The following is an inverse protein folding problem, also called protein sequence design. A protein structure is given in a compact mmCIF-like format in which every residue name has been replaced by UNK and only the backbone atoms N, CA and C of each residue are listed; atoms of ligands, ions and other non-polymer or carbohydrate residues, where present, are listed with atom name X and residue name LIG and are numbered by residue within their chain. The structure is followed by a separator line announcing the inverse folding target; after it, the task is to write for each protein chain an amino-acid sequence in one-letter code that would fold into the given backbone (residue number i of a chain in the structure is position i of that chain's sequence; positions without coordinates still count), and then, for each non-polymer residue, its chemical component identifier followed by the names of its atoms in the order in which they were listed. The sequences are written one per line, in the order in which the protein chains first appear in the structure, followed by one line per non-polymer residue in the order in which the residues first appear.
data_IF_423198813765
#
_entry.id   IF_423198813765
#
_cell.length_a   1.000
_cell.length_b   1.000
_cell.length_c   1.000
_cell.angle_alpha   90.00
_cell.angle_beta   90.00
_cell.angle_gamma   90.00
#
_symmetry.space_group_name_H-M   'P 1'
#
loop_
_entity.id
_entity.type
_entity.pdbx_description
1 polymer ?
#
# COMPACT_ATOMS: atom_id res chain seq x y z
N UNK A 1 -9.14 14.97 7.48
CA UNK A 1 -9.97 14.92 6.30
C UNK A 1 -8.73 15.14 5.45
N UNK A 2 -8.64 14.46 4.14
CA UNK A 2 -7.65 14.33 3.11
C UNK A 2 -8.51 15.23 2.00
N UNK A 3 -7.97 16.41 1.65
CA UNK A 3 -8.30 16.97 0.49
C UNK A 3 -8.40 16.13 -0.67
N UNK A 4 -9.42 16.03 -1.58
CA UNK A 4 -9.05 15.65 -2.97
C UNK A 4 -9.11 16.82 -3.77
N UNK A 5 -8.34 16.61 -4.60
CA UNK A 5 -8.28 16.71 -6.03
C UNK A 5 -8.83 16.34 -7.34
N UNK A 6 -9.25 17.31 -8.51
CA UNK A 6 -9.84 16.23 -9.62
C UNK A 6 -7.76 16.52 -9.93
N UNK A 7 -8.13 15.12 -10.83
CA UNK A 7 -7.05 14.11 -11.74
C UNK A 7 -6.91 15.42 -13.09
N UNK A 8 -6.83 16.39 -13.18
CA UNK A 8 -6.28 17.55 -14.34
C UNK A 8 -5.36 16.67 -15.47
N UNK A 9 -4.55 15.48 -15.07
CA UNK A 9 -3.61 14.75 -16.01
C UNK A 9 -4.53 14.43 -17.37
N UNK A 10 -3.28 14.42 -18.42
CA UNK A 10 -3.90 13.99 -19.62
C UNK A 10 -4.39 12.95 -19.35
N UNK A 11 -5.65 12.13 -19.96
CA UNK A 11 -6.38 10.68 -20.29
C UNK A 11 -5.33 9.91 -21.23
N UNK A 12 -4.54 10.15 -22.06
CA UNK A 12 -3.33 9.46 -22.76
C UNK A 12 -2.19 8.82 -21.66
N UNK A 13 -2.07 9.62 -20.41
CA UNK A 13 -1.33 9.03 -19.25
C UNK A 13 -2.15 8.38 -18.39
N UNK A 14 -3.03 7.58 -18.49
CA UNK A 14 -4.03 7.26 -17.52
C UNK A 14 -4.05 6.02 -18.21
N UNK A 15 -4.25 5.00 -17.68
CA UNK A 15 -4.58 3.44 -17.79
C UNK A 15 -2.82 2.79 -18.15
N UNK A 16 -2.19 3.04 -17.88
CA UNK A 16 -0.68 2.39 -17.52
C UNK A 16 -0.19 2.02 -16.05
N UNK A 17 0.32 0.83 -15.74
CA UNK A 17 1.08 0.83 -14.54
C UNK A 17 1.82 2.00 -14.16
N UNK A 18 2.01 2.62 -12.95
CA UNK A 18 2.39 3.68 -12.35
C UNK A 18 4.01 2.99 -12.32
N UNK A 19 4.38 2.20 -11.96
CA UNK A 19 5.34 1.85 -11.95
C UNK A 19 6.20 1.12 -12.74
N UNK A 20 5.71 0.10 -13.95
CA UNK A 20 6.32 -0.46 -14.88
C UNK A 20 5.93 0.30 -16.50
N UNK A 21 4.99 0.95 -16.71
CA UNK A 21 4.56 1.14 -18.18
C UNK A 21 3.73 0.12 -18.61
N UNK A 22 3.59 -1.20 -17.98
CA UNK A 22 2.28 -1.82 -18.64
C UNK A 22 1.14 -1.80 -18.30
N UNK A 23 0.17 -2.80 -18.77
CA UNK A 23 -1.25 -2.51 -18.51
C UNK A 23 -1.55 -2.18 -17.55
N UNK A 24 -2.75 -1.42 -17.01
CA UNK A 24 -3.45 -1.34 -15.87
C UNK A 24 -4.21 -2.42 -15.83
N UNK A 25 -4.06 -3.30 -14.20
CA UNK A 25 -4.82 -4.43 -14.28
C UNK A 25 -5.66 -4.77 -12.64
N UNK A 26 -4.71 -3.39 -12.20
CA UNK A 26 -5.18 -3.26 -9.99
C UNK A 26 -4.99 -1.71 -10.17
N UNK A 27 -5.85 -2.09 -8.68
CA UNK A 27 -5.48 -0.46 -8.30
C UNK A 27 -4.51 -0.27 -6.94
N UNK A 28 -3.53 0.14 -6.84
CA UNK A 28 -2.44 0.26 -5.68
C UNK A 28 -2.65 1.06 -4.82
N UNK A 29 -2.46 1.06 -3.85
CA UNK A 29 -2.63 1.68 -2.79
C UNK A 29 -1.43 2.56 -2.02
N UNK A 30 -1.67 3.92 -1.83
CA UNK A 30 -0.06 4.61 -1.09
C UNK A 30 -0.81 4.99 -0.15
N UNK A 31 -0.37 5.04 1.44
CA UNK A 31 0.90 3.85 1.63
C UNK A 31 -0.59 2.34 1.25
N UNK A 32 0.36 1.38 1.55
CA UNK A 32 -0.28 0.15 1.40
C UNK A 32 -1.60 -0.38 2.95
N UNK A 33 -2.48 -1.10 1.53
CA UNK A 33 -4.08 -1.42 2.80
C UNK A 33 -3.51 -1.98 4.03
N UNK A 34 -2.39 -2.56 4.66
CA UNK A 34 -1.66 -3.24 5.65
C UNK A 34 -1.54 -2.26 6.71
N UNK A 35 -1.19 -1.33 6.55
CA UNK A 35 -0.41 -0.09 7.28
C UNK A 35 -1.64 1.03 8.06
N UNK A 36 -2.67 0.75 7.71
CA UNK A 36 -4.01 1.70 7.98
C UNK A 36 -5.07 0.88 8.79
N UNK A 37 -5.48 1.73 9.86
CA UNK A 37 -6.42 1.31 10.78
C UNK A 37 -7.91 1.28 10.36
N UNK A 38 -8.97 -0.11 10.47
CA UNK A 38 -10.03 -0.28 10.33
C UNK A 38 -10.71 0.67 10.88
N UNK A 39 -11.89 1.31 10.61
CA UNK A 39 -12.58 1.29 9.54
C UNK A 39 -11.95 2.09 8.54
N UNK A 40 -11.89 1.32 7.32
CA UNK A 40 -10.92 2.20 5.98
C UNK A 40 -12.50 3.34 5.66
N UNK A 41 -11.92 4.29 4.96
CA UNK A 41 -13.09 4.85 4.33
C UNK A 41 -13.16 4.40 2.95
N UNK A 42 -14.46 4.55 2.38
CA UNK A 42 -15.05 3.89 0.81
C UNK A 42 -14.76 4.24 -0.30
N UNK A 43 -13.60 5.53 -0.52
CA UNK A 43 -12.75 5.98 -1.15
C UNK A 43 -11.81 6.74 -1.08
N UNK A 44 -10.48 5.35 -0.73
CA UNK A 44 -9.28 5.44 -0.53
C UNK A 44 -8.84 6.10 -1.94
N UNK A 45 -7.66 6.51 -1.80
CA UNK A 45 -6.63 7.08 -3.12
C UNK A 45 -6.02 5.83 -3.89
N UNK A 46 -6.04 5.81 -4.92
CA UNK A 46 -5.51 4.58 -5.48
C UNK A 46 -4.76 5.28 -7.00
N UNK A 47 -4.00 4.52 -6.89
CA UNK A 47 -2.70 4.83 -8.39
C UNK A 47 -3.12 3.62 -9.11
N UNK A 48 -3.56 3.46 -10.61
CA UNK A 48 -3.17 2.41 -11.67
C UNK A 48 -1.98 1.29 -11.55
N UNK A 49 -2.27 0.25 -11.54
CA UNK A 49 -0.76 -0.52 -11.37
C UNK A 49 -1.07 -2.04 -12.27
N UNK A 50 -0.09 -2.72 -12.46
CA UNK A 50 0.12 -3.95 -12.99
C UNK A 50 -0.31 -4.86 -11.88
N UNK A 51 -0.83 -6.27 -11.87
CA UNK A 51 -0.77 -7.04 -11.10
C UNK A 51 0.79 -7.54 -10.25
N UNK A 52 1.20 -7.81 -11.17
CA UNK A 52 3.34 -7.67 -10.44
C UNK A 52 3.64 -7.05 -9.86
N UNK A 53 3.44 -5.79 -10.25
CA UNK A 53 4.18 -4.43 -9.27
C UNK A 53 3.14 -4.78 -8.40
N UNK A 54 2.02 -4.34 -8.19
CA UNK A 54 0.78 -4.28 -7.19
C UNK A 54 1.00 -5.62 -6.03
N UNK A 55 1.54 -6.79 -6.37
CA UNK A 55 1.73 -7.81 -5.44
C UNK A 55 3.08 -8.25 -5.38
N UNK A 56 4.17 -6.96 -5.45
CA UNK A 56 5.38 -7.49 -5.83
C UNK A 56 6.26 -7.51 -4.30
N UNK A 57 5.77 -6.21 -3.55
CA UNK A 57 6.07 -6.33 -2.39
C UNK A 57 5.04 -6.85 -1.05
N UNK A 58 4.10 -7.37 -0.74
CA UNK A 58 3.06 -8.07 -0.23
C UNK A 58 3.94 -8.72 0.83
N UNK A 59 5.16 -10.01 0.98
CA UNK A 59 5.78 -10.18 2.13
C UNK A 59 6.67 -9.67 2.88
N UNK A 60 7.33 -8.55 1.91
CA UNK A 60 7.76 -7.19 2.58
C UNK A 60 6.66 -6.28 3.86
N UNK A 61 5.64 -6.46 2.99
CA UNK A 61 4.77 -5.18 3.37
C UNK A 61 4.13 -6.21 4.88
N UNK A 62 3.77 -7.27 5.04
CA UNK A 62 3.27 -8.12 5.80
C UNK A 62 4.49 -8.31 7.02
N UNK A 63 5.92 -8.57 6.65
CA UNK A 63 6.82 -8.66 7.34
C UNK A 63 7.10 -7.37 8.29
N UNK A 64 7.23 -5.94 7.45
CA UNK A 64 6.95 -4.66 8.08
C UNK A 64 6.06 -4.59 8.85
N UNK A 65 4.72 -4.74 8.44
CA UNK A 65 3.76 -4.85 9.73
C UNK A 65 3.77 -5.45 11.00
N UNK A 66 3.84 -6.49 11.00
CA UNK A 66 3.99 -7.16 11.60
C UNK A 66 5.46 -7.17 13.14
N UNK A 67 6.14 -6.51 12.59
CA UNK A 67 7.34 -5.96 13.16
C UNK A 67 6.65 -4.49 13.58
N UNK A 68 6.04 -3.73 12.94
CA UNK A 68 5.66 -2.40 13.67
C UNK A 68 5.13 -2.99 14.73
N UNK A 69 3.82 -3.99 14.65
CA UNK A 69 2.57 -4.50 15.57
C UNK A 69 3.79 -4.61 16.64
N UNK A 70 4.91 -5.20 16.87
CA UNK A 70 5.64 -5.45 17.86
C UNK A 70 6.41 -4.48 18.83
N UNK A 71 7.17 -3.75 17.80
CA UNK A 71 7.37 -2.28 18.38
C UNK A 71 6.19 -1.92 19.16
N UNK A 72 5.44 -1.64 18.06
CA UNK A 72 4.07 -1.01 19.13
C UNK A 72 3.73 -1.66 20.48
N UNK A 73 3.81 -3.09 20.47
CA UNK A 73 3.36 -3.78 21.65
C UNK A 73 3.89 -3.80 23.07
N UNK A 74 5.27 -3.42 22.17
CA UNK A 74 6.40 -2.67 23.40
C UNK A 74 7.95 -3.41 23.29
N UNK A 75 7.61 -4.47 22.33
CA UNK A 75 9.73 -4.77 21.95
C UNK A 75 9.53 -5.42 20.38
N UNK A 76 10.49 -5.23 19.63
CA UNK A 76 10.69 -6.37 19.00
C UNK A 76 12.47 -6.91 19.04
N UNK A 77 12.86 -7.08 20.43
CA UNK A 77 14.19 -7.76 20.57
C UNK A 77 13.53 -9.14 20.72
N UNK A 78 14.13 -10.16 19.97
CA UNK A 78 13.56 -11.51 19.81
C UNK A 78 14.02 -11.88 20.87
N UNK A 79 15.74 -11.64 21.83
CA UNK A 79 15.79 -12.29 22.90
C UNK A 79 14.46 -12.39 24.22
N UNK A 80 13.81 -11.04 24.05
CA UNK A 80 12.12 -10.84 25.11
C UNK A 80 11.34 -11.59 24.74
N UNK A 81 11.38 -12.31 23.21
CA UNK A 81 9.93 -12.28 22.64
C UNK A 81 9.65 -13.99 23.33
N UNK A 82 10.83 -14.39 24.18
CA UNK A 82 10.30 -16.17 23.84
C UNK A 82 10.12 -17.10 23.00
N UNK A 83 11.19 -17.33 21.98
CA UNK A 83 11.29 -18.26 20.93
C UNK A 83 10.26 -19.87 21.28
#
# INVERSE_FOLDING_TARGET
MVQKFQNWGDNRNKGTCVHCGAPNETRDHAPSIIFLDDPLPSDLPVSPSCARCNQGFSDDELYLAALLESVISGTADPEKIGR
#
